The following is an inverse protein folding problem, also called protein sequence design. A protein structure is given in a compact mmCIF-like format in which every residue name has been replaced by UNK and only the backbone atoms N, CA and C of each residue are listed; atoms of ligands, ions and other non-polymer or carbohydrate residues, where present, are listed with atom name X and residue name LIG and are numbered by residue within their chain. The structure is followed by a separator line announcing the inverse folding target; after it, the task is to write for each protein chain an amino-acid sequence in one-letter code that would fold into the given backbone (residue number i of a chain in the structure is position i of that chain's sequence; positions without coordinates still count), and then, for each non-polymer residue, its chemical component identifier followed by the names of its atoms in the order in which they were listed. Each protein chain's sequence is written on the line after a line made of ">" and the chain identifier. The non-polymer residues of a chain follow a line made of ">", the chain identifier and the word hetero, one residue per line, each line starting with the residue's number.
data_IF_283431982558
#
_entry.id   IF_283431982558
#
_cell.length_a   1.000
_cell.length_b   1.000
_cell.length_c   1.000
_cell.angle_alpha   90.00
_cell.angle_beta   90.00
_cell.angle_gamma   90.00
#
_symmetry.space_group_name_H-M   'P 1'
#
loop_
_entity.id
_entity.type
_entity.pdbx_description
1 polymer ?
#
# COMPACT_ATOMS: atom_id res chain seq x y z
N UNK A 1 -28.53 -4.39 -16.62
CA UNK A 1 -27.15 -3.52 -17.82
C UNK A 1 -25.88 -4.23 -16.75
N UNK A 2 -25.12 -4.82 -18.46
CA UNK A 2 -24.09 -5.30 -17.96
C UNK A 2 -23.07 -4.73 -18.12
N UNK A 3 -22.56 -3.88 -16.95
CA UNK A 3 -21.44 -2.96 -16.89
C UNK A 3 -20.36 -4.20 -17.62
N UNK A 4 -19.87 -3.37 -18.59
CA UNK A 4 -18.37 -3.90 -19.12
C UNK A 4 -17.22 -3.70 -18.81
N UNK A 5 -16.61 -4.92 -17.61
CA UNK A 5 -15.37 -4.86 -16.82
C UNK A 5 -14.62 -4.17 -17.86
N UNK A 6 -13.76 -2.87 -17.51
CA UNK A 6 -12.93 -2.56 -18.07
C UNK A 6 -11.68 -3.77 -17.60
N UNK A 7 -11.26 -4.19 -19.15
CA UNK A 7 -9.75 -4.87 -18.98
C UNK A 7 -8.62 -4.15 -18.47
N UNK A 8 -8.05 -3.99 -17.43
CA UNK A 8 -6.83 -3.41 -17.61
C UNK A 8 -6.15 -4.21 -18.18
N UNK A 9 -4.89 -3.66 -19.05
CA UNK A 9 -3.56 -4.26 -19.26
C UNK A 9 -2.40 -3.70 -18.89
N UNK A 10 -1.50 -4.74 -19.12
CA UNK A 10 -0.19 -3.78 -19.22
C UNK A 10 0.10 -2.24 -19.73
N UNK A 11 -0.31 -2.58 -21.01
CA UNK A 11 -0.21 -1.22 -21.76
C UNK A 11 -0.94 -0.13 -21.44
N UNK A 12 -1.75 0.07 -20.47
CA UNK A 12 -2.45 1.14 -19.64
C UNK A 12 -1.64 1.42 -18.80
N UNK A 13 -0.39 0.86 -18.77
CA UNK A 13 0.72 1.64 -17.74
C UNK A 13 1.69 2.58 -18.34
N UNK A 14 2.23 3.34 -18.10
CA UNK A 14 2.72 4.71 -18.43
C UNK A 14 4.27 4.06 -18.60
N UNK A 15 5.52 4.73 -19.47
CA UNK A 15 6.43 4.16 -19.35
C UNK A 15 7.07 4.84 -17.95
N UNK A 16 8.10 4.10 -17.37
CA UNK A 16 9.25 4.33 -16.47
C UNK A 16 10.12 4.55 -16.15
N UNK A 17 10.82 4.38 -17.25
CA UNK A 17 12.12 4.66 -17.45
C UNK A 17 12.79 5.61 -16.91
N UNK A 18 13.89 5.51 -16.05
CA UNK A 18 14.40 6.47 -15.08
C UNK A 18 13.52 7.12 -13.99
N UNK A 19 12.68 6.30 -13.97
CA UNK A 19 11.97 6.04 -12.60
C UNK A 19 11.78 5.61 -11.40
N UNK A 20 11.54 6.15 -10.29
CA UNK A 20 12.26 5.50 -9.11
C UNK A 20 10.94 4.56 -8.77
N UNK A 21 10.90 3.82 -8.09
CA UNK A 21 9.62 3.02 -7.11
C UNK A 21 10.32 2.19 -6.06
N UNK A 22 9.28 2.50 -4.49
CA UNK A 22 9.34 1.54 -3.85
C UNK A 22 8.40 0.90 -3.02
N UNK A 23 8.19 -0.49 -2.90
CA UNK A 23 7.26 -1.69 -3.17
C UNK A 23 7.64 -2.20 -1.45
N UNK A 24 6.72 -2.15 -0.54
CA UNK A 24 6.82 -2.59 0.35
C UNK A 24 6.31 -3.76 0.55
N UNK A 25 6.98 -5.22 1.46
CA UNK A 25 6.52 -6.42 0.96
C UNK A 25 6.65 -7.31 -0.54
N UNK A 26 7.41 -6.78 -1.16
CA UNK A 26 7.68 -6.80 -2.35
C UNK A 26 8.43 -8.31 -2.68
N UNK A 27 8.35 -8.97 -1.30
CA UNK A 27 9.16 -10.55 -2.43
C UNK A 27 8.26 -11.84 -2.51
N UNK A 28 6.50 -11.16 -2.18
CA UNK A 28 6.03 -12.10 -2.74
C UNK A 28 4.17 -11.69 -2.80
N UNK A 29 3.37 -12.42 -2.92
CA UNK A 29 1.95 -12.21 -3.97
C UNK A 29 1.55 -10.64 -4.54
N UNK A 30 0.86 -9.79 -3.83
CA UNK A 30 0.93 -8.70 -4.81
C UNK A 30 1.91 -7.62 -4.98
N UNK A 31 2.53 -7.97 -3.64
CA UNK A 31 3.77 -6.62 -3.99
C UNK A 31 5.16 -7.16 -5.22
N UNK A 32 4.98 -8.50 -5.26
CA UNK A 32 5.89 -9.38 -6.11
C UNK A 32 5.22 -8.94 -7.37
N UNK A 33 3.83 -8.98 -7.75
CA UNK A 33 3.44 -8.90 -9.11
C UNK A 33 3.38 -7.06 -9.25
N UNK A 34 3.17 -6.43 -8.36
CA UNK A 34 3.27 -5.14 -8.57
C UNK A 34 4.82 -4.43 -8.89
N UNK A 35 5.97 -4.97 -8.37
CA UNK A 35 7.20 -4.52 -8.75
C UNK A 35 7.27 -5.42 -10.21
N UNK A 36 6.73 -6.55 -10.71
CA UNK A 36 7.19 -7.62 -12.15
C UNK A 36 6.07 -6.07 -12.95
N UNK A 37 5.16 -5.45 -12.90
CA UNK A 37 4.62 -4.41 -13.78
C UNK A 37 5.18 -3.24 -13.61
N UNK A 38 5.91 -2.51 -12.52
CA UNK A 38 6.18 -1.71 -12.68
C UNK A 38 7.87 -1.67 -13.54
N UNK A 39 8.68 -3.21 -13.29
CA UNK A 39 9.78 -3.55 -14.02
C UNK A 39 9.49 -3.98 -15.36
N UNK A 40 8.71 -4.36 -15.77
CA UNK A 40 8.24 -4.65 -16.92
C UNK A 40 8.22 -3.31 -17.47
N UNK A 41 8.02 -1.63 -17.07
CA UNK A 41 7.69 -0.53 -17.86
C UNK A 41 8.64 0.35 -17.44
N UNK A 42 10.16 -0.49 -17.51
CA UNK A 42 11.27 0.56 -17.07
C UNK A 42 11.87 0.79 -16.18
N UNK A 43 10.96 0.82 -14.47
CA UNK A 43 11.20 1.16 -13.20
C UNK A 43 12.57 0.57 -12.80
N UNK A 44 13.73 1.72 -11.91
CA UNK A 44 14.48 0.83 -10.79
C UNK A 44 13.70 0.43 -9.82
N UNK A 45 13.47 -0.42 -9.37
CA UNK A 45 12.21 -0.89 -8.36
C UNK A 45 12.99 -1.13 -7.18
N UNK A 46 12.65 -0.59 -5.52
CA UNK A 46 13.14 -1.00 -4.84
C UNK A 46 12.27 -2.06 -3.69
N UNK A 47 12.23 -3.10 -3.84
CA UNK A 47 12.06 -4.14 -2.58
C UNK A 47 12.23 -4.46 -1.53
N UNK A 48 11.16 -3.44 -0.88
CA UNK A 48 11.12 -3.08 0.75
C UNK A 48 10.99 -4.84 1.27
N UNK A 49 11.51 -5.18 2.60
CA UNK A 49 11.58 -6.55 3.01
C UNK A 49 12.74 -6.76 3.80
N UNK A 50 11.97 -7.59 4.93
CA UNK A 50 13.11 -8.00 6.29
C UNK A 50 13.84 -9.19 5.80
N UNK A 51 13.50 -10.01 4.91
CA UNK A 51 14.03 -10.79 4.68
C UNK A 51 15.30 -11.40 3.65
N UNK A 52 16.74 -10.90 3.43
CA UNK A 52 17.14 -10.63 1.86
C UNK A 52 17.22 -11.82 1.59
N UNK A 53 17.43 -13.55 1.72
CA UNK A 53 17.55 -14.24 1.06
C UNK A 53 16.11 -14.35 0.37
N UNK A 54 14.97 -14.35 0.92
CA UNK A 54 13.64 -14.34 0.18
C UNK A 54 13.57 -13.42 -0.84
N UNK A 55 13.92 -12.06 -0.59
CA UNK A 55 13.89 -11.01 -1.92
C UNK A 55 15.07 -11.25 -2.39
N UNK A 56 16.10 -11.75 -2.78
CA UNK A 56 17.12 -11.86 -3.45
C UNK A 56 16.30 -13.41 -4.41
N UNK A 57 16.12 -13.96 -3.66
CA UNK A 57 15.32 -15.10 -4.62
C UNK A 57 14.22 -14.37 -5.58
N UNK A 58 13.40 -13.55 -5.17
CA UNK A 58 12.04 -13.05 -5.59
C UNK A 58 12.44 -11.76 -6.70
N UNK A 59 13.77 -11.58 -6.56
CA UNK A 59 14.62 -10.58 -7.41
C UNK A 59 15.20 -10.96 -8.84
N UNK A 60 15.95 -12.36 -7.98
CA UNK A 60 16.03 -13.34 -9.71
C UNK A 60 14.95 -13.69 -10.59
N UNK A 61 13.63 -14.37 -9.58
CA UNK A 61 12.78 -14.88 -10.58
C UNK A 61 11.94 -13.60 -11.09
N UNK A 62 11.74 -12.42 -11.05
CA UNK A 62 11.75 -11.18 -11.93
C UNK A 62 12.17 -11.13 -12.78
N UNK A 63 13.78 -10.98 -12.46
CA UNK A 63 14.74 -10.85 -13.70
C UNK A 63 14.69 -11.52 -14.51
N UNK A 64 14.45 -12.99 -14.21
CA UNK A 64 14.48 -14.10 -15.39
C UNK A 64 13.40 -14.11 -16.38
N UNK A 65 12.44 -13.46 -15.38
CA UNK A 65 10.83 -13.57 -16.47
C UNK A 65 10.81 -12.21 -17.79
N UNK A 66 11.73 -11.26 -17.04
CA UNK A 66 11.69 -10.10 -18.03
C UNK A 66 12.71 -10.00 -18.69
N UNK A 67 13.97 -10.77 -18.63
CA UNK A 67 14.53 -11.60 -19.94
C UNK A 67 13.69 -12.56 -20.72
N UNK A 68 13.18 -13.34 -20.29
CA UNK A 68 12.29 -14.41 -21.18
C UNK A 68 11.12 -13.43 -22.02
N UNK A 69 10.76 -11.94 -21.53
CA UNK A 69 10.14 -11.66 -22.49
C UNK A 69 10.44 -10.59 -22.94
N UNK A 70 11.96 -10.74 -23.30
CA UNK A 70 12.39 -9.62 -24.29
C UNK A 70 12.45 -8.46 -24.04
N UNK A 71 11.92 -7.83 -22.53
CA UNK A 71 11.92 -6.82 -22.09
C UNK A 71 13.39 -7.09 -21.39
N UNK A 72 14.20 -5.81 -22.48
CA UNK A 72 15.22 -5.76 -21.96
C UNK A 72 15.85 -4.43 -21.90
N UNK A 73 15.02 -3.80 -20.77
CA UNK A 73 14.36 -2.51 -20.86
C UNK A 73 14.92 -2.07 -19.35
N UNK A 74 16.52 -1.70 -19.29
CA UNK A 74 17.34 -0.81 -18.08
C UNK A 74 16.71 -0.99 -16.85
N UNK A 75 15.53 -1.91 -16.44
CA UNK A 75 14.60 -2.22 -15.23
C UNK A 75 15.72 -2.65 -14.44
N UNK A 76 15.85 -2.02 -13.31
CA UNK A 76 16.52 -2.72 -12.30
C UNK A 76 15.77 -2.71 -10.55
N UNK A 77 16.33 -3.93 -10.24
CA UNK A 77 15.46 -4.62 -8.95
C UNK A 77 16.62 -4.67 -7.93
N UNK A 78 16.53 -3.46 -6.72
CA UNK A 78 17.15 -3.66 -5.48
C UNK A 78 16.71 -4.07 -4.86
N UNK A 79 16.77 -4.73 -3.51
CA UNK A 79 16.53 -4.88 -2.25
C UNK A 79 16.57 -3.66 -1.19
N UNK A 80 15.90 -3.49 -0.77
CA UNK A 80 15.78 -2.06 0.56
C UNK A 80 14.94 -3.31 1.56
N UNK A 81 16.44 -3.25 3.35
CA UNK A 81 16.23 -3.72 4.02
C UNK A 81 14.86 -3.06 4.64
N UNK A 82 13.86 -3.19 5.12
CA UNK A 82 12.26 -2.86 5.69
C UNK A 82 12.08 -3.79 6.52
N UNK A 83 12.26 -3.76 8.24
CA UNK A 83 11.28 -4.44 8.97
C UNK A 83 10.40 -3.15 9.45
N UNK A 84 9.20 -3.52 8.80
CA UNK A 84 8.11 -2.55 9.82
C UNK A 84 7.37 -2.95 10.50
N UNK A 85 7.91 -4.17 11.61
CA UNK A 85 7.59 -4.33 13.30
C UNK A 85 7.94 -3.68 14.01
N UNK A 86 8.92 -2.39 13.77
CA UNK A 86 9.93 -1.56 14.15
C UNK A 86 9.83 0.44 13.31
N UNK A 87 8.98 1.29 13.54
CA UNK A 87 9.51 2.50 13.20
C UNK A 87 10.61 2.84 13.18
N UNK A 88 10.99 2.77 14.57
CA UNK A 88 12.77 3.02 14.03
C UNK A 88 13.42 2.74 13.12
N UNK A 89 13.27 1.58 12.62
CA UNK A 89 14.40 0.95 11.67
C UNK A 89 13.92 1.35 10.46
N UNK A 90 12.44 1.63 10.39
CA UNK A 90 11.85 2.21 9.13
C UNK A 90 12.35 3.39 8.69
N UNK A 91 12.39 4.38 9.61
CA UNK A 91 12.55 5.49 9.86
C UNK A 91 14.12 5.83 9.12
N UNK A 92 15.22 5.04 9.68
CA UNK A 92 16.66 4.47 9.40
C UNK A 92 16.61 4.28 7.88
N UNK A 93 16.41 3.13 7.34
CA UNK A 93 15.81 2.85 6.01
C UNK A 93 15.34 3.85 5.08
N UNK A 94 14.38 4.38 5.26
CA UNK A 94 13.92 5.65 4.66
C UNK A 94 15.19 6.67 4.87
N UNK A 95 15.93 6.97 5.56
CA UNK A 95 17.00 7.77 5.50
C UNK A 95 18.15 7.66 4.90
N UNK A 96 18.36 6.08 4.81
CA UNK A 96 19.91 6.11 4.05
C UNK A 96 19.26 5.56 2.53
N UNK A 97 17.72 5.54 2.19
CA UNK A 97 17.38 5.54 0.74
C UNK A 97 17.52 6.78 0.60
N UNK A 98 17.49 8.22 1.17
CA UNK A 98 17.45 9.25 0.72
C UNK A 98 18.80 9.48 0.45
N UNK A 99 19.89 9.21 1.34
CA UNK A 99 21.12 9.65 0.98
C UNK A 99 22.04 8.92 -0.85
N UNK A 100 20.88 7.78 -0.93
CA UNK A 100 21.57 7.17 -2.14
C UNK A 100 20.31 7.52 -3.27
N UNK A 101 19.41 8.13 -3.38
CA UNK A 101 18.45 8.27 -4.63
C UNK A 101 18.33 9.64 -4.62
N UNK A 102 18.13 10.09 -5.47
CA UNK A 102 17.84 11.50 -5.77
C UNK A 102 16.61 11.99 -5.91
N UNK A 103 15.72 11.23 -6.78
CA UNK A 103 14.08 10.79 -6.79
C UNK A 103 13.36 9.55 -6.42
N UNK A 104 12.32 9.85 -6.03
CA UNK A 104 11.25 8.60 -5.41
C UNK A 104 9.82 9.60 -6.38
N UNK A 105 9.77 8.64 -7.58
CA UNK A 105 8.25 9.02 -8.31
C UNK A 105 7.31 8.24 -7.90
N UNK A 106 7.40 7.11 -7.43
CA UNK A 106 6.19 5.94 -6.78
C UNK A 106 6.40 4.90 -5.37
N UNK A 107 5.29 5.37 -4.84
CA UNK A 107 5.88 5.08 -3.11
C UNK A 107 4.30 3.69 -2.94
N UNK A 108 4.71 2.64 -2.82
CA UNK A 108 3.67 1.48 -2.57
C UNK A 108 3.72 1.25 -1.11
N UNK A 109 3.09 1.27 -0.77
CA UNK A 109 2.57 1.03 0.83
C UNK A 109 1.85 -0.05 1.05
N UNK A 110 2.36 -1.78 0.25
CA UNK A 110 1.29 -2.82 0.24
C UNK A 110 1.62 -3.61 1.12
N UNK A 111 3.13 -4.15 2.10
CA UNK A 111 2.86 -4.79 3.07
C UNK A 111 2.16 -4.92 4.28
N UNK A 112 1.88 -5.96 4.33
CA UNK A 112 0.89 -6.37 5.32
C UNK A 112 0.69 -7.29 6.11
N UNK A 113 0.52 -7.27 7.62
CA UNK A 113 0.33 -8.38 8.78
C UNK A 113 -1.43 -8.33 9.07
N UNK A 114 -1.46 -9.83 8.88
CA UNK A 114 -3.24 -10.26 9.11
C UNK A 114 -2.74 -11.44 10.01
N UNK A 115 -3.22 -11.01 11.41
CA UNK A 115 -3.32 -12.48 13.11
C UNK A 115 -4.21 -12.37 12.94
N UNK A 116 -4.60 -14.14 13.22
CA UNK A 116 -5.87 -14.91 13.71
C UNK A 116 -5.67 -15.85 14.72
N UNK A 117 -4.79 -14.76 15.57
CA UNK A 117 -4.66 -15.82 17.38
C UNK A 117 -4.43 -14.17 17.87
N UNK A 118 -3.94 -14.61 18.94
CA UNK A 118 -3.57 -13.41 20.18
C UNK A 118 -2.91 -12.38 20.04
N UNK A 119 -3.62 -11.34 19.83
CA UNK A 119 -3.31 -10.07 20.03
C UNK A 119 -2.08 -9.69 20.70
N UNK A 120 -0.99 -8.94 20.06
CA UNK A 120 0.22 -8.72 20.90
C UNK A 120 0.48 -7.22 20.77
N UNK A 121 0.90 -6.58 21.58
CA UNK A 121 1.61 -5.29 22.09
C UNK A 121 3.07 -5.12 21.96
N UNK A 122 3.68 -4.80 20.93
CA UNK A 122 5.31 -4.75 21.15
C UNK A 122 5.40 -3.62 22.26
N UNK A 123 6.86 -3.36 22.37
CA UNK A 123 7.18 -3.04 23.39
C UNK A 123 6.57 -1.33 23.97
N UNK A 124 6.33 -0.83 22.70
CA UNK A 124 6.01 0.60 22.90
C UNK A 124 4.38 0.30 23.23
N UNK A 125 3.47 -0.73 23.60
CA UNK A 125 2.49 -1.09 24.16
C UNK A 125 1.26 -0.64 22.49
N UNK A 126 1.96 -1.02 21.29
CA UNK A 126 1.25 -0.91 20.31
C UNK A 126 0.70 -1.96 19.60
N UNK A 127 -0.33 -2.46 19.34
CA UNK A 127 -0.36 -3.47 18.76
C UNK A 127 0.04 -3.98 17.01
N UNK A 128 0.94 -4.96 16.98
CA UNK A 128 1.65 -5.54 16.02
C UNK A 128 1.05 -5.32 14.74
N UNK A 129 -0.82 -5.51 14.49
CA UNK A 129 -1.00 -5.49 13.30
C UNK A 129 -1.28 -3.44 12.52
N UNK A 130 -1.28 -2.90 13.96
CA UNK A 130 -1.24 -1.42 13.78
C UNK A 130 -0.36 -0.96 13.43
N UNK A 131 1.11 -1.77 14.20
CA UNK A 131 2.29 -1.10 13.49
C UNK A 131 2.45 -1.71 12.14
N UNK A 132 2.54 -2.37 11.91
CA UNK A 132 2.90 -3.22 10.62
C UNK A 132 1.98 -2.21 9.34
N UNK A 133 0.67 -2.40 9.55
CA UNK A 133 0.34 -1.61 9.07
C UNK A 133 -0.35 -0.63 8.29
N UNK A 134 -0.05 0.25 9.32
CA UNK A 134 -0.68 1.69 9.19
C UNK A 134 0.69 2.75 9.98
N UNK A 135 1.04 2.11 11.24
CA UNK A 135 2.34 3.77 11.38
C UNK A 135 3.59 3.38 10.95
N UNK A 136 3.92 1.77 10.48
CA UNK A 136 5.50 1.87 9.87
C UNK A 136 5.12 2.41 8.64
N UNK A 137 4.16 2.56 7.82
CA UNK A 137 4.17 3.07 6.65
C UNK A 137 4.08 4.29 6.47
N UNK A 138 2.95 4.95 7.93
CA UNK A 138 2.79 6.48 7.97
C UNK A 138 4.58 6.97 8.31
N UNK A 139 5.35 6.21 9.21
CA UNK A 139 6.67 6.77 9.08
C UNK A 139 7.54 7.12 7.51
N UNK A 140 7.69 6.00 7.31
CA UNK A 140 7.94 5.41 6.18
C UNK A 140 7.99 6.59 4.68
N UNK A 141 6.24 6.92 4.97
CA UNK A 141 5.60 8.40 3.97
C UNK A 141 6.49 9.24 4.54
N UNK A 142 6.22 10.17 5.50
CA UNK A 142 6.21 11.29 6.07
C UNK A 142 8.06 11.64 6.23
N UNK A 143 9.32 10.21 6.11
CA UNK A 143 10.40 10.82 6.04
C UNK A 143 10.53 10.42 4.92
N UNK A 144 10.16 9.92 3.65
CA UNK A 144 10.25 9.89 2.14
C UNK A 144 9.76 11.47 1.47
N UNK A 145 8.45 12.10 2.39
CA UNK A 145 7.77 12.70 2.20
C UNK A 145 8.97 14.37 1.08
N UNK A 146 9.49 14.73 2.04
CA UNK A 146 10.62 15.65 1.43
C UNK A 146 11.51 15.46 0.01
N UNK A 147 11.59 13.95 -0.04
CA UNK A 147 12.23 13.58 -1.65
C UNK A 147 11.06 13.20 -2.45
N UNK A 148 9.98 13.12 -2.35
CA UNK A 148 8.66 12.88 -2.98
C UNK A 148 8.44 13.84 -3.73
N UNK A 149 8.42 15.21 -2.62
CA UNK A 149 8.02 16.76 -2.77
C UNK A 149 9.15 17.26 -4.02
N UNK A 150 10.54 16.82 -3.50
CA UNK A 150 11.59 17.52 -4.50
C UNK A 150 11.35 17.18 -6.27
N UNK A 151 10.90 15.30 -6.02
CA UNK A 151 10.65 14.97 -7.11
C UNK A 151 9.68 15.53 -8.12
N UNK A 152 8.25 16.07 -7.55
CA UNK A 152 7.14 16.40 -7.60
C UNK A 152 7.72 17.98 -8.64
N UNK A 153 8.82 17.96 -7.94
CA UNK A 153 8.93 19.46 -8.79
C UNK A 153 10.08 19.68 -10.32
N UNK A 154 10.40 18.16 -10.11
CA UNK A 154 10.82 17.83 -11.94
C UNK A 154 10.12 17.56 -12.95
N UNK A 155 10.78 17.81 -14.26
CA UNK A 155 10.06 18.01 -15.58
C UNK A 155 9.68 16.33 -15.76
N UNK A 156 8.37 16.50 -16.26
CA UNK A 156 8.12 15.68 -16.74
C UNK A 156 7.90 14.13 -15.58
N UNK A 157 7.43 15.01 -14.26
CA UNK A 157 7.33 14.27 -12.63
C UNK A 157 6.12 13.55 -12.37
N UNK A 158 5.40 12.37 -12.14
CA UNK A 158 4.13 11.70 -11.65
C UNK A 158 4.37 11.38 -10.77
N UNK A 159 4.30 12.06 -9.30
CA UNK A 159 4.95 11.39 -8.32
C UNK A 159 3.51 10.89 -7.85
N UNK A 160 3.22 9.70 -7.27
CA UNK A 160 2.33 8.77 -6.40
C UNK A 160 2.36 7.91 -5.05
N UNK A 161 1.13 8.21 -4.34
CA UNK A 161 2.03 7.41 -3.33
C UNK A 161 0.32 6.59 -3.02
N UNK A 162 0.43 5.72 -2.96
CA UNK A 162 0.03 4.13 -3.38
C UNK A 162 -0.59 3.29 -1.61
N UNK A 163 -1.46 3.39 -0.84
CA UNK A 163 -1.57 2.38 0.25
C UNK A 163 -2.83 1.64 0.18
N UNK A 164 -2.21 0.08 0.40
CA UNK A 164 -3.15 -0.97 -0.15
C UNK A 164 -3.83 -1.26 1.18
N UNK A 165 -5.40 -0.93 1.05
CA UNK A 165 -6.13 -1.02 2.02
C UNK A 165 -6.87 -2.75 1.23
N UNK A 166 -8.36 -2.96 1.71
CA UNK A 166 -9.10 -4.31 1.69
C UNK A 166 -10.77 -3.79 1.85
N UNK A 167 -11.37 -4.07 1.42
CA UNK A 167 -12.68 -4.22 2.21
C UNK A 167 -13.06 -4.86 3.48
N UNK A 168 -12.06 -5.51 3.97
CA UNK A 168 -12.19 -5.40 5.52
C UNK A 168 -12.74 -3.81 5.69
N UNK A 169 -11.84 -2.87 5.58
CA UNK A 169 -12.20 -1.77 6.48
C UNK A 169 -13.95 -1.14 6.65
N UNK A 170 -14.50 -1.98 5.80
CA UNK A 170 -16.41 -1.60 5.88
C UNK A 170 -16.84 -2.76 7.69
N UNK A 171 -16.01 -3.70 7.82
CA UNK A 171 -16.59 -3.85 8.83
C UNK A 171 -15.53 -3.75 10.42
N UNK A 172 -14.90 -2.79 10.39
CA UNK A 172 -14.54 -1.75 11.60
C UNK A 172 -15.28 -0.75 12.10
N UNK A 173 -16.18 -0.73 12.29
CA UNK A 173 -17.11 0.01 13.58
C UNK A 173 -16.07 0.50 14.23
N UNK A 174 -15.51 2.10 14.05
CA UNK A 174 -14.64 2.83 14.78
C UNK A 174 -15.29 4.39 14.61
N UNK A 175 -15.22 4.89 16.13
CA UNK A 175 -16.31 6.00 16.29
C UNK A 175 -14.95 7.08 16.52
N UNK A 176 -13.80 6.47 16.98
CA UNK A 176 -12.15 7.64 16.99
C UNK A 176 -11.52 7.28 16.61
N UNK A 177 -10.35 7.63 16.48
CA UNK A 177 -8.85 7.56 16.28
C UNK A 177 -8.05 8.48 17.43
N UNK A 178 -8.86 9.14 18.38
CA UNK A 178 -7.92 9.92 19.34
C UNK A 178 -7.71 9.30 20.05
N UNK A 179 -6.50 9.14 20.63
CA UNK A 179 -5.88 8.87 22.19
C UNK A 179 -5.17 7.57 21.27
N UNK A 180 -4.08 7.03 22.38
CA UNK A 180 -3.58 5.19 21.54
C UNK A 180 -4.29 4.15 21.44
N UNK A 181 -4.71 4.10 22.24
CA UNK A 181 -5.73 2.82 22.44
C UNK A 181 -6.66 3.07 22.06
N UNK A 182 -7.43 3.71 21.19
CA UNK A 182 -7.88 3.67 19.83
C UNK A 182 -7.15 3.27 18.58
N UNK A 183 -5.85 2.97 18.34
CA UNK A 183 -5.03 2.63 17.55
C UNK A 183 -5.29 1.29 17.87
N UNK A 184 -5.19 0.78 19.02
CA UNK A 184 -4.76 -0.46 19.38
C UNK A 184 -6.02 -1.14 19.62
N UNK A 185 -7.39 -0.42 19.27
CA UNK A 185 -8.39 -1.11 19.27
C UNK A 185 -8.68 -2.43 19.05
N UNK A 186 -9.62 -3.77 19.91
CA UNK A 186 -9.70 -5.07 19.22
C UNK A 186 -11.25 -4.95 19.50
N UNK A 187 -11.14 -6.19 18.25
CA UNK A 187 -12.57 -6.41 17.86
C UNK A 187 -13.65 -7.77 18.39
N UNK A 188 -12.61 -8.05 19.57
CA UNK A 188 -12.81 -9.89 20.07
C UNK A 188 -11.80 -10.82 19.58
N UNK A 189 -11.77 -12.06 19.97
CA UNK A 189 -10.97 -13.53 20.06
C UNK A 189 -12.27 -14.50 18.85
N UNK A 190 -13.16 -13.65 17.94
CA UNK A 190 -13.62 -14.46 17.17
C UNK A 190 -13.15 -13.99 15.70
N UNK A 191 -13.45 -15.28 14.77
CA UNK A 191 -13.06 -14.72 13.21
C UNK A 191 -13.85 -13.62 12.93
N UNK A 192 -14.98 -12.67 12.96
CA UNK A 192 -15.16 -11.56 12.83
C UNK A 192 -14.47 -10.70 13.50
N UNK A 193 -14.00 -10.85 14.49
CA UNK A 193 -13.85 -9.97 15.72
C UNK A 193 -12.03 -9.73 14.81
N UNK A 194 -11.43 -11.06 14.62
CA UNK A 194 -10.16 -10.72 13.90
C UNK A 194 -10.07 -10.06 12.48
N UNK A 195 -11.27 -10.31 11.93
CA UNK A 195 -11.29 -9.67 10.59
C UNK A 195 -11.25 -8.16 10.80
N UNK A 196 -12.89 -8.10 11.59
CA UNK A 196 -12.28 -6.00 12.09
C UNK A 196 -11.46 -5.58 12.53
N UNK A 197 -10.46 -5.65 13.64
CA UNK A 197 -9.41 -5.36 13.81
C UNK A 197 -8.55 -5.31 12.64
N UNK A 198 -8.34 -6.83 11.57
CA UNK A 198 -7.56 -6.55 10.74
C UNK A 198 -8.10 -5.06 9.91
N UNK A 199 -9.59 -4.88 9.50
CA UNK A 199 -10.26 -4.01 8.89
C UNK A 199 -10.10 -2.47 9.59
N UNK A 200 -10.09 -2.63 10.57
CA UNK A 200 -9.51 -1.28 11.40
C UNK A 200 -8.36 -0.55 10.99
N UNK A 201 -7.09 -1.47 10.85
CA UNK A 201 -5.90 -0.99 10.22
C UNK A 201 -6.18 -0.64 8.71
N UNK A 202 -6.47 -1.84 8.25
CA UNK A 202 -7.15 -0.87 6.62
C UNK A 202 -8.21 0.34 6.50
N UNK A 203 -8.68 0.38 7.32
CA UNK A 203 -9.44 1.83 7.22
C UNK A 203 -8.64 3.11 7.71
N UNK A 204 -7.71 2.84 8.81
CA UNK A 204 -6.64 4.05 8.29
C UNK A 204 -5.58 3.90 8.06
N UNK A 205 -5.84 3.10 6.61
CA UNK A 205 -4.44 3.28 5.26
C UNK A 205 -5.26 4.50 4.87
N UNK A 206 -7.00 4.31 4.29
CA UNK A 206 -7.74 5.04 4.06
C UNK A 206 -7.61 6.20 3.90
N UNK A 207 -7.94 6.47 5.47
CA UNK A 207 -7.77 7.60 6.11
C UNK A 207 -6.75 8.21 6.20
N UNK A 208 -5.49 7.98 6.02
CA UNK A 208 -4.22 8.16 5.72
C UNK A 208 -4.12 9.22 4.76
N UNK A 209 -4.31 8.43 3.34
CA UNK A 209 -4.04 8.68 1.90
C UNK A 209 -4.92 9.97 1.83
N UNK A 210 -6.26 9.96 2.68
CA UNK A 210 -7.24 11.34 1.87
C UNK A 210 -6.92 12.41 3.50
N UNK A 211 -6.00 12.28 4.50
CA UNK A 211 -5.56 13.36 4.89
C UNK A 211 -4.22 13.79 4.55
N UNK A 212 -3.07 12.97 3.52
CA UNK A 212 -2.20 13.23 3.60
C UNK A 212 -2.29 13.56 2.07
N UNK A 213 -3.06 13.43 0.77
CA UNK A 213 -3.73 14.37 -0.31
C UNK A 213 -4.32 16.02 0.54
N UNK A 214 -5.30 15.62 1.27
CA UNK A 214 -5.60 17.22 2.39
C UNK A 214 -4.58 17.88 2.10
N UNK A 215 -3.68 17.48 2.82
CA UNK A 215 -2.06 18.26 3.25
C UNK A 215 -1.43 18.74 1.71
N UNK A 216 -0.89 17.87 1.28
CA UNK A 216 -0.32 18.26 -0.13
C UNK A 216 -0.92 19.04 -0.80
N UNK A 217 -2.32 19.04 -0.79
CA UNK A 217 -2.84 19.88 -1.83
C UNK A 217 -3.17 21.52 -0.94
N UNK A 218 -3.02 21.88 -0.12
CA UNK A 218 -3.16 22.95 0.99
C UNK A 218 -1.87 23.43 0.71
N UNK A 219 -1.24 23.05 0.39
CA UNK A 219 0.83 22.92 0.13
C UNK A 219 0.77 23.40 -1.34
N UNK A 220 -0.38 23.08 -2.48
CA UNK A 220 0.25 22.98 -3.90
C UNK A 220 1.07 21.74 -4.37
N UNK A 221 1.11 21.16 -4.08
CA UNK A 221 2.29 20.18 -4.04
C UNK A 221 1.52 18.71 -5.52
N UNK A 222 2.18 18.85 -5.96
CA UNK A 222 1.24 17.84 -7.48
C UNK A 222 1.32 16.61 -7.60
N UNK A 223 1.75 15.76 -5.83
CA UNK A 223 1.58 14.59 -5.86
C UNK A 223 0.12 14.07 -5.61
N UNK A 224 0.17 12.38 -6.05
CA UNK A 224 -1.46 11.78 -5.96
C UNK A 224 -1.42 10.77 -5.01
N UNK A 225 -2.31 11.00 -4.04
CA UNK A 225 -2.39 9.79 -2.79
C UNK A 225 -3.48 8.86 -3.51
N UNK A 226 -3.57 7.52 -3.51
CA UNK A 226 -4.36 6.75 -3.83
C UNK A 226 -4.27 5.60 -2.83
N UNK A 227 -5.92 5.41 -2.34
CA UNK A 227 -5.97 3.77 -1.34
C UNK A 227 -6.87 3.07 -2.23
N UNK A 228 -5.87 1.50 -2.73
CA UNK A 228 -6.52 0.60 -3.27
C UNK A 228 -6.96 -0.71 -2.29
N UNK A 229 -7.74 -1.44 -2.96
CA UNK A 229 -8.00 -2.98 -2.63
C UNK A 229 -8.26 -3.66 -3.30
N UNK A 230 -7.23 -4.69 -3.79
CA UNK A 230 -6.73 -5.70 -4.55
C UNK A 230 -7.53 -6.94 -5.12
N UNK A 231 -8.53 -6.83 -4.42
CA UNK A 231 -9.76 -8.09 -4.73
C UNK A 231 -9.29 -9.13 -3.96
N UNK A 232 -9.93 -10.12 -3.75
CA UNK A 232 -9.70 -11.25 -3.02
C UNK A 232 -8.33 -12.00 -3.30
N UNK A 233 -7.53 -11.76 -2.81
CA UNK A 233 -6.26 -12.34 -3.47
C UNK A 233 -5.90 -13.83 -2.53
N UNK A 234 -5.34 -14.82 -2.77
CA UNK A 234 -4.49 -15.79 -1.85
C UNK A 234 -3.42 -15.29 -1.45
N UNK A 235 -3.40 -14.94 -0.63
CA UNK A 235 -1.99 -14.47 -0.43
C UNK A 235 -1.52 -15.27 0.99
N UNK A 236 0.05 -15.42 1.52
CA UNK A 236 0.16 -16.21 2.64
C UNK A 236 -0.88 -16.05 3.65
N UNK A 237 -1.20 -14.81 3.78
CA UNK A 237 -2.13 -13.99 5.18
C UNK A 237 -3.62 -14.79 4.98
N UNK A 238 -3.79 -15.01 3.69
CA UNK A 238 -5.25 -15.41 3.62
C UNK A 238 -5.64 -16.95 3.50
N UNK A 239 -4.09 -17.66 3.36
CA UNK A 239 -3.50 -19.10 3.58
C UNK A 239 -3.77 -19.31 4.92
N UNK A 240 -3.19 -18.34 5.85
CA UNK A 240 -3.00 -18.82 6.96
C UNK A 240 -4.40 -18.78 7.57
N UNK A 241 -5.20 -17.84 7.53
CA UNK A 241 -6.69 -17.88 8.05
C UNK A 241 -7.48 -18.57 7.44
N UNK A 242 -7.47 -19.51 6.00
CA UNK A 242 -8.03 -20.45 5.81
C UNK A 242 -7.86 -21.97 6.72
N UNK A 243 -6.29 -22.05 6.61
CA UNK A 243 -5.59 -23.05 7.49
C UNK A 243 -6.32 -23.02 9.20
N UNK A 244 -6.13 -21.84 9.49
CA UNK A 244 -6.93 -21.80 11.23
C UNK A 244 -8.40 -22.05 11.14
N UNK A 245 -9.11 -22.32 10.50
CA UNK A 245 -10.59 -22.69 10.22
C UNK A 245 -10.16 -24.35 10.54
N UNK A 246 -11.07 -25.40 11.44
CA UNK A 246 -10.71 -26.64 11.62
C UNK A 246 -11.87 -27.15 10.65
N UNK A 247 -11.22 -27.98 10.28
CA UNK A 247 -12.19 -29.68 9.39
C UNK A 247 -12.38 -28.79 7.97
N UNK A 248 -12.60 -27.27 8.09
CA UNK A 248 -13.30 -26.82 6.36
C UNK A 248 -12.13 -26.56 5.63
N UNK A 249 -11.20 -25.50 6.23
CA UNK A 249 -10.33 -25.03 5.75
C UNK A 249 -9.35 -25.19 4.29
N UNK A 250 -9.01 -26.70 4.73
CA UNK A 250 -8.29 -27.10 3.62
C UNK A 250 -9.53 -27.43 2.22
N UNK A 251 -10.82 -27.73 2.81
CA UNK A 251 -11.26 -28.22 1.56
C UNK A 251 -12.07 -26.21 1.27
N UNK A 252 -12.52 -25.44 2.20
CA UNK A 252 -12.36 -23.87 1.41
C UNK A 252 -11.27 -23.79 0.19
N UNK A 253 -10.00 -24.42 0.82
CA UNK A 253 -9.30 -23.47 -0.12
C UNK A 253 -9.01 -24.56 -1.11
N UNK A 254 -9.19 -25.55 -1.07
CA UNK A 254 -8.90 -26.49 -2.44
C UNK A 254 -9.91 -26.27 -3.65
N UNK A 255 -10.84 -26.58 -3.13
CA UNK A 255 -12.28 -26.13 -3.56
C UNK A 255 -12.88 -24.89 -3.94
N UNK A 256 -13.07 -24.06 -3.45
CA UNK A 256 -13.61 -22.71 -3.38
C UNK A 256 -12.88 -21.64 -3.90
N UNK A 257 -11.19 -22.15 -3.01
CA UNK A 257 -9.87 -20.51 -3.26
C UNK A 257 -10.23 -20.45 -4.65
N UNK A 258 -10.02 -21.56 -5.90
CA UNK A 258 -9.81 -21.29 -7.39
C UNK A 258 -11.24 -20.63 -7.66
N UNK A 259 -12.48 -20.78 -7.21
CA UNK A 259 -13.73 -19.83 -7.32
C UNK A 259 -13.87 -18.23 -6.91
N UNK A 260 -12.92 -18.09 -5.82
CA UNK A 260 -13.32 -17.14 -4.46
C UNK A 260 -12.03 -15.71 -4.82
N UNK A 261 -10.50 -16.58 -5.03
CA UNK A 261 -9.56 -15.92 -5.31
C UNK A 261 -9.17 -15.66 -6.53
N UNK A 262 -8.51 -14.19 -6.79
CA UNK A 262 -7.91 -13.66 -8.26
C UNK A 262 -6.60 -14.25 -8.02
N UNK A 263 -6.08 -14.78 -9.17
CA UNK A 263 -4.59 -14.33 -9.01
C UNK A 263 -3.94 -13.16 -8.42
N UNK A 264 -2.40 -13.55 -7.97
CA UNK A 264 -1.69 -12.17 -7.32
C UNK A 264 -1.64 -11.00 -8.62
N UNK A 265 -1.31 -11.64 -9.84
CA UNK A 265 -1.25 -10.72 -11.28
C UNK A 265 -2.26 -9.64 -11.06
N UNK A 266 -4.13 -10.50 -11.23
CA UNK A 266 -4.82 -9.77 -11.24
C UNK A 266 -5.13 -8.48 -10.02
N UNK A 267 -4.10 -9.16 -8.66
CA UNK A 267 -4.90 -8.33 -7.69
C UNK A 267 -3.67 -7.02 -7.32
N UNK A 268 -2.48 -7.45 -8.04
CA UNK A 268 -1.85 -6.46 -8.38
C UNK A 268 -2.12 -5.16 -9.52
N UNK A 269 -2.69 -5.42 -10.50
CA UNK A 269 -2.94 -4.68 -11.59
C UNK A 269 -3.74 -3.22 -11.11
N UNK A 270 -4.63 -3.79 -9.94
CA UNK A 270 -5.31 -2.26 -9.17
C UNK A 270 -4.23 -1.29 -8.88
N UNK A 271 -3.10 -2.13 -8.20
CA UNK A 271 -2.21 -1.29 -7.44
C UNK A 271 -0.99 -0.86 -8.53
N UNK A 272 -0.76 -1.58 -9.70
CA UNK A 272 0.17 -0.87 -11.14
C UNK A 272 -0.44 0.29 -11.33
N UNK A 273 -1.57 -0.12 -11.68
CA UNK A 273 -2.78 1.52 -12.02
C UNK A 273 -2.46 2.24 -11.34
N UNK A 274 -2.74 2.15 -10.17
CA UNK A 274 -2.66 3.30 -9.18
C UNK A 274 -1.34 4.14 -9.25
N UNK A 275 -0.50 3.12 -9.06
CA UNK A 275 1.06 3.61 -9.36
C UNK A 275 1.73 4.48 -10.66
N UNK A 276 1.09 3.48 -11.61
CA UNK A 276 1.44 3.96 -13.33
C UNK A 276 0.48 3.93 -14.30
N UNK A 277 -0.84 4.18 -14.08
CA UNK A 277 -1.60 4.44 -15.03
C UNK A 277 -1.82 5.03 -16.23
N UNK A 278 -2.27 5.88 -17.09
CA UNK A 278 -1.82 6.48 -18.12
C UNK A 278 -3.13 7.21 -17.89
N UNK A 279 -4.73 6.66 -17.53
CA UNK A 279 -5.67 7.36 -17.40
C UNK A 279 -5.29 8.35 -16.17
N UNK A 280 -4.40 7.41 -14.55
CA UNK A 280 -4.20 8.70 -13.91
C UNK A 280 -3.01 9.91 -14.07
N UNK A 281 -2.23 9.92 -15.18
CA UNK A 281 -1.24 10.48 -15.56
C UNK A 281 -1.82 11.68 -16.47
N UNK A 282 -3.06 11.19 -17.24
CA UNK A 282 -3.59 12.00 -18.31
C UNK A 282 -4.61 13.18 -17.86
N UNK A 283 -5.58 12.00 -16.53
CA UNK A 283 -6.40 13.34 -15.89
C UNK A 283 -5.61 14.72 -14.88
N UNK A 284 -4.36 14.66 -14.58
CA UNK A 284 -3.82 15.30 -13.88
C UNK A 284 -3.24 16.78 -15.02
N UNK A 285 -3.22 15.93 -16.26
CA UNK A 285 -2.78 17.25 -17.27
C UNK A 285 -4.50 18.05 -17.56
N UNK A 286 -5.61 17.06 -17.19
CA UNK A 286 -6.78 18.25 -17.57
C UNK A 286 -6.67 19.67 -17.13
N UNK A 287 -7.27 20.44 -17.87
CA UNK A 287 -7.75 21.87 -17.91
C UNK A 287 -8.95 22.19 -16.96
N UNK A 288 -9.80 20.73 -17.24
CA UNK A 288 -11.35 20.27 -16.30
C UNK A 288 -10.67 20.14 -14.71
N UNK A 289 -11.26 21.06 -13.77
CA UNK A 289 -10.74 20.67 -12.39
C UNK A 289 -11.30 19.51 -11.87
N UNK A 290 -12.52 19.31 -12.24
CA UNK A 290 -12.83 17.86 -11.81
C UNK A 290 -12.47 17.02 -12.22
N UNK A 291 -12.24 16.50 -13.51
CA UNK A 291 -11.41 15.71 -14.17
C UNK A 291 -9.50 15.41 -13.67
N UNK A 292 -9.47 16.86 -13.73
CA UNK A 292 -8.20 16.58 -12.36
C UNK A 292 -7.50 16.10 -11.36
N UNK A 293 -8.71 16.46 -10.64
CA UNK A 293 -8.88 15.76 -9.09
C UNK A 293 -9.35 14.58 -8.96
N UNK A 294 -9.83 14.30 -10.08
CA UNK A 294 -10.49 12.64 -10.07
C UNK A 294 -10.41 11.05 -9.18
N UNK A 295 -8.75 11.77 -9.03
CA UNK A 295 -7.77 10.46 -8.30
C UNK A 295 -7.16 10.78 -7.17
N UNK A 296 -7.56 12.12 -6.92
CA UNK A 296 -6.96 12.48 -5.47
C UNK A 296 -7.79 12.21 -4.08
N UNK A 297 -6.75 11.38 -3.75
CA UNK A 297 -7.72 10.84 -2.12
C UNK A 297 -8.50 9.23 -2.83
N UNK A 298 -8.01 9.17 -3.77
CA UNK A 298 -9.54 7.92 -4.27
C UNK A 298 -9.34 6.48 -3.85
N UNK A 299 -10.24 6.33 -3.89
CA UNK A 299 -10.16 4.23 -3.88
C UNK A 299 -10.70 4.09 -4.33
N UNK A 300 -9.64 2.53 -5.05
CA UNK A 300 -9.04 1.95 -6.34
C UNK A 300 -10.02 0.74 -6.15
N UNK A 301 -10.78 -0.34 -6.30
CA UNK A 301 -10.92 -1.93 -6.46
C UNK A 301 -10.89 -2.08 -7.47
N UNK A 302 -11.58 -3.48 -7.42
CA UNK A 302 -10.76 -3.91 -9.06
C UNK A 302 -12.03 -4.31 -9.99
N UNK A 303 -11.29 -4.11 -11.31
CA UNK A 303 -10.09 -3.95 -11.46
C UNK A 303 -9.71 -1.98 -11.50
N UNK A 304 -9.28 -1.28 -11.19
CA UNK A 304 -9.34 0.09 -11.34
C UNK A 304 -10.27 0.92 -11.23
N UNK A 305 -10.81 0.42 -10.89
CA UNK A 305 -12.81 1.30 -10.48
C UNK A 305 -12.19 2.44 -9.61
N UNK A 306 -12.88 4.06 -9.54
CA UNK A 306 -13.01 4.66 -8.15
C UNK A 306 -14.32 4.28 -8.00
N UNK A 307 -14.35 3.83 -5.78
CA UNK A 307 -15.35 3.26 -5.80
C UNK A 307 -14.95 4.69 -4.05
N UNK A 308 -16.72 4.86 -3.68
CA UNK A 308 -17.00 4.92 -2.53
C UNK A 308 -16.22 4.18 -1.28
N UNK A 309 -15.48 4.35 -0.76
CA UNK A 309 -15.22 3.74 0.78
C UNK A 309 -16.21 3.66 1.42
N UNK A 310 -15.99 2.75 3.11
CA UNK A 310 -17.46 3.03 3.55
C UNK A 310 -17.15 4.62 4.66
N UNK A 311 -18.25 4.81 5.03
CA UNK A 311 -18.61 6.01 5.76
C UNK A 311 -17.84 6.69 6.96
N UNK A 312 -17.21 5.84 7.42
CA UNK A 312 -16.29 5.90 8.05
C UNK A 312 -14.77 6.48 7.85
N UNK A 313 -14.44 5.78 6.79
CA UNK A 313 -12.75 6.37 5.64
C UNK A 313 -13.44 7.69 4.99
N UNK A 314 -14.41 7.99 5.08
CA UNK A 314 -14.85 9.60 4.43
C UNK A 314 -14.83 10.66 5.48
N UNK A 315 -14.78 10.06 7.09
CA UNK A 315 -15.21 11.11 8.04
C UNK A 315 -13.91 12.02 8.21
N UNK A 316 -13.93 13.17 7.71
CA UNK A 316 -12.67 14.15 8.13
C UNK A 316 -12.34 14.60 9.44
N UNK A 317 -13.05 13.90 10.23
CA UNK A 317 -12.64 14.17 11.80
C UNK A 317 -11.56 12.78 12.39
N UNK A 318 -12.22 11.65 11.95
CA UNK A 318 -11.41 10.19 12.07
C UNK A 318 -10.16 10.43 10.80
N UNK A 319 -10.15 11.36 9.92
CA UNK A 319 -8.42 12.09 9.15
C UNK A 319 -8.05 12.25 10.01
N UNK A 320 -8.53 13.58 10.43
CA UNK A 320 -7.43 14.24 11.70
C UNK A 320 -6.77 13.79 13.03
N UNK A 321 -8.17 13.22 13.49
CA UNK A 321 -8.04 12.30 14.96
C UNK A 321 -6.92 11.13 14.50
N UNK A 322 -6.71 10.37 13.48
CA UNK A 322 -5.42 9.36 13.26
C UNK A 322 -4.43 9.93 12.98
N UNK A 323 -4.07 10.98 11.63
CA UNK A 323 -2.84 11.67 12.13
C UNK A 323 -2.23 12.55 13.18
N UNK A 324 -3.18 13.34 13.85
CA UNK A 324 -3.15 14.02 15.53
C UNK A 324 -2.22 12.71 16.52
N UNK A 325 -3.22 11.53 16.59
CA UNK A 325 -2.46 10.76 17.60
C UNK A 325 -1.63 9.78 17.38
N UNK A 326 -1.32 9.82 15.63
CA UNK A 326 0.00 8.85 15.03
C UNK A 326 1.26 9.64 15.45
N UNK A 327 1.03 10.95 15.73
CA UNK A 327 1.89 11.98 15.53
C UNK A 327 2.12 11.82 16.87
N UNK A 328 1.68 11.80 17.70
CA UNK A 328 1.61 11.82 19.46
C UNK A 328 2.67 10.75 19.87
N UNK A 329 2.29 9.50 19.14
CA UNK A 329 2.92 7.91 19.71
C UNK A 329 4.05 8.14 19.03
N UNK A 330 4.23 8.79 17.70
CA UNK A 330 5.73 9.03 17.10
C UNK A 330 6.41 9.74 18.22
N UNK A 331 6.17 10.93 18.39
CA UNK A 331 7.31 11.90 19.50
C UNK A 331 7.45 11.07 21.10
N UNK A 332 6.09 10.54 21.68
CA UNK A 332 6.73 9.49 22.29
C UNK A 332 7.99 8.60 22.32
N UNK A 333 7.70 7.72 20.71
CA UNK A 333 8.60 6.95 20.39
C UNK A 333 10.19 7.61 20.25
N UNK A 334 10.34 9.10 20.25
CA UNK A 334 11.43 9.26 19.95
C UNK A 334 11.81 10.11 18.33
N UNK A 335 10.50 9.80 17.64
CA UNK A 335 10.00 9.15 16.15
C UNK A 335 10.05 11.41 15.46
N UNK A 336 10.69 12.11 15.18
CA UNK A 336 10.47 13.27 14.78
C UNK A 336 10.39 13.30 13.05
N UNK A 337 10.08 14.33 12.53
CA UNK A 337 9.92 14.66 10.80
C UNK A 337 10.41 15.84 10.95
N UNK A 338 11.72 16.34 9.95
CA UNK A 338 12.06 17.68 9.93
C UNK A 338 11.24 18.40 8.82
#
# INVERSE_FOLDING_TARGET
>A
MFFSRKVITEDELVDLHGKVAIVTGGNTGIGYATIEFLARRGARVYMGSRNQGRAQKAIEEIEAKLQKSGNDNQASIHWLQLDLSDPRSVKEAATEFIAKEERLDILVNNASHSSFGPYKLNQDGLLDIMVVNHISHFVLTETLLPLLRHTATLEDSDVRIVNVSSTAHTHAATESFAAKENLNKQFGDSVTGYLATYGHSKLANILHIKNLQTRLKAQYSPITCLAVHPGAVMTVGASGFLNSVPFFGWLLKVFLGPLFFTSWTQGAMTSAFAAAGKEVAETRKSKDEVERRKYEGGYLVPVANISEPSTYAKDERLQRELYETTMEVLTEMGIAFK
#
